data_IF_591904077482
#
_entry.id   IF_591904077482
#
_cell.length_a   1.000
_cell.length_b   1.000
_cell.length_c   1.000
_cell.angle_alpha   90.00
_cell.angle_beta   90.00
_cell.angle_gamma   90.00
#
_symmetry.space_group_name_H-M   'P 1'
#
loop_
_entity.id
_entity.type
_entity.pdbx_description
1 polymer ?
#
# COMPACT_ATOMS: atom_id res chain seq x y z
N UNK A 1 -7.83 -16.43 -1.19
CA UNK A 1 -7.26 -16.87 -0.80
C UNK A 1 -7.61 -16.19 0.47
N UNK A 2 -7.59 -17.07 1.76
CA UNK A 2 -8.35 -16.32 2.99
C UNK A 2 -8.08 -15.64 3.37
N UNK A 3 -9.12 -14.34 3.72
CA UNK A 3 -8.27 -12.89 4.37
C UNK A 3 -7.67 -13.44 6.26
N UNK A 4 -6.96 -12.63 6.33
CA UNK A 4 -6.66 -13.08 8.03
C UNK A 4 -6.69 -11.36 8.66
N UNK A 5 -6.60 -11.49 9.75
CA UNK A 5 -6.76 -10.58 11.02
C UNK A 5 -6.05 -10.29 11.58
N UNK A 6 -5.34 -8.95 11.65
CA UNK A 6 -4.27 -8.27 12.31
C UNK A 6 -4.68 -7.59 13.83
N UNK A 7 -4.92 -7.84 14.93
CA UNK A 7 -5.11 -6.94 15.96
C UNK A 7 -3.34 -5.70 16.00
N UNK A 8 -4.06 -4.47 15.99
CA UNK A 8 -2.67 -3.75 16.70
C UNK A 8 -3.35 -2.64 17.08
N UNK A 9 -2.95 -2.66 18.33
CA UNK A 9 -3.32 -2.16 19.83
C UNK A 9 -4.93 -2.98 20.04
N UNK A 10 -5.67 -1.96 19.67
CA UNK A 10 -7.01 -1.69 19.62
C UNK A 10 -7.52 -1.97 18.54
N UNK A 11 -7.08 -1.86 17.40
CA UNK A 11 -7.92 -1.90 16.23
C UNK A 11 -7.71 -2.95 15.29
N UNK A 12 -9.25 -3.94 14.43
CA UNK A 12 -9.04 -4.82 14.18
C UNK A 12 -8.83 -4.69 12.40
N UNK A 13 -7.82 -5.31 11.91
CA UNK A 13 -7.55 -4.70 10.41
C UNK A 13 -7.81 -6.00 10.07
N UNK A 14 -8.33 -6.49 8.74
CA UNK A 14 -9.22 -7.29 8.08
C UNK A 14 -7.56 -7.25 7.21
N UNK A 15 -7.04 -8.20 6.41
CA UNK A 15 -5.91 -8.06 5.03
C UNK A 15 -6.28 -9.26 4.43
N UNK A 16 -7.03 -8.90 3.30
CA UNK A 16 -7.09 -9.69 2.21
C UNK A 16 -6.27 -9.94 0.81
N UNK A 17 -6.10 -10.61 -0.03
CA UNK A 17 -5.12 -10.97 -1.09
C UNK A 17 -5.94 -11.56 -1.99
N UNK A 18 -5.62 -12.22 -3.08
CA UNK A 18 -5.91 -12.98 -4.12
C UNK A 18 -6.94 -12.78 -4.92
N UNK A 19 -8.05 -11.85 -4.52
CA UNK A 19 -9.31 -11.58 -5.28
C UNK A 19 -9.11 -10.65 -6.43
N UNK A 20 -8.70 -9.19 -6.52
CA UNK A 20 -8.56 -8.04 -7.26
C UNK A 20 -7.11 -7.83 -7.49
N UNK A 21 -6.51 -7.69 -8.86
CA UNK A 21 -5.11 -7.12 -9.15
C UNK A 21 -4.20 -7.39 -8.83
N UNK A 22 -4.28 -9.38 -9.13
CA UNK A 22 -3.57 -10.68 -9.67
C UNK A 22 -2.10 -10.25 -10.26
N UNK A 23 -2.53 -8.99 -11.51
CA UNK A 23 -1.43 -9.04 -12.64
C UNK A 23 -0.08 -7.79 -12.04
N UNK A 24 -0.65 -7.58 -10.74
CA UNK A 24 0.36 -6.66 -10.04
C UNK A 24 1.40 -7.08 -9.35
N UNK A 25 2.60 -6.59 -8.94
CA UNK A 25 3.45 -7.02 -8.61
C UNK A 25 3.14 -8.45 -6.88
N UNK A 26 2.76 -6.78 -5.99
CA UNK A 26 2.32 -6.67 -5.38
C UNK A 26 0.46 -6.58 -5.37
N UNK A 27 -0.31 -6.82 -4.16
CA UNK A 27 -1.34 -6.22 -4.19
C UNK A 27 -2.19 -6.93 -2.76
N UNK A 28 -2.83 -5.59 -1.96
CA UNK A 28 -3.43 -5.79 -0.55
C UNK A 28 -4.53 -5.40 -0.64
N UNK A 29 -5.98 -5.70 -0.27
CA UNK A 29 -7.27 -4.84 0.54
C UNK A 29 -6.78 -4.83 1.62
N UNK A 30 -6.84 -3.60 2.92
CA UNK A 30 -6.97 -3.37 4.15
C UNK A 30 -8.27 -3.20 4.49
N UNK A 31 -8.72 -3.72 5.64
CA UNK A 31 -10.31 -3.33 5.94
C UNK A 31 -10.31 -2.94 7.24
N UNK A 32 -10.49 -1.75 7.76
CA UNK A 32 -10.81 -1.39 9.39
C UNK A 32 -12.11 -0.71 9.13
N UNK A 33 -12.59 -1.49 10.23
CA UNK A 33 -14.20 -1.41 10.43
C UNK A 33 -15.07 -1.49 8.74
N UNK A 34 -15.47 0.19 8.24
CA UNK A 34 -16.01 0.23 7.35
C UNK A 34 -15.06 1.12 6.42
N UNK A 35 -13.73 1.40 6.78
CA UNK A 35 -12.75 2.14 5.77
C UNK A 35 -12.15 0.74 4.86
N UNK A 36 -12.09 0.67 3.51
CA UNK A 36 -11.68 0.21 2.54
C UNK A 36 -10.75 0.77 2.27
N UNK A 37 -9.23 0.07 2.00
CA UNK A 37 -8.02 0.75 1.04
C UNK A 37 -7.47 -0.13 0.78
N UNK A 38 -7.70 -0.29 -0.83
CA UNK A 38 -6.94 -1.02 -1.97
C UNK A 38 -5.50 -0.42 -2.35
N UNK A 39 -4.66 -1.56 -2.56
CA UNK A 39 -3.45 -1.21 -2.58
C UNK A 39 -2.33 -1.40 -3.45
N UNK A 40 -2.31 -1.63 -4.84
CA UNK A 40 -1.08 -2.05 -5.39
C UNK A 40 0.18 -1.62 -5.61
N UNK A 41 0.82 -2.45 -6.03
CA UNK A 41 2.30 -2.30 -6.03
C UNK A 41 2.59 -2.93 -7.65
N UNK A 42 3.81 -1.99 -8.42
CA UNK A 42 4.17 -2.85 -9.75
C UNK A 42 5.68 -2.49 -9.50
N UNK A 43 6.33 -3.13 -9.76
CA UNK A 43 8.25 -3.21 -10.00
C UNK A 43 8.17 -3.88 -11.30
N UNK A 44 9.35 -2.92 -11.89
CA UNK A 44 10.15 -3.24 -13.33
C UNK A 44 10.76 -4.55 -12.84
N UNK A 45 10.68 -5.29 -14.25
CA UNK A 45 11.79 -6.73 -13.80
C UNK A 45 13.00 -6.36 -14.28
N UNK A 46 13.52 -5.17 -14.94
CA UNK A 46 15.04 -4.78 -15.45
C UNK A 46 14.98 -3.48 -15.03
N UNK A 47 15.84 -3.39 -14.16
CA UNK A 47 16.42 -2.10 -13.51
C UNK A 47 16.76 -0.89 -14.78
N UNK A 48 15.92 0.07 -14.47
CA UNK A 48 16.11 1.35 -15.22
C UNK A 48 18.02 1.65 -15.25
N UNK A 49 18.15 2.60 -16.09
CA UNK A 49 19.48 3.34 -16.26
C UNK A 49 20.28 3.29 -14.99
N UNK A 50 20.88 3.56 -14.81
CA UNK A 50 21.96 3.94 -13.42
C UNK A 50 21.43 5.22 -13.14
N UNK A 51 21.02 5.67 -12.24
CA UNK A 51 20.38 7.01 -11.69
C UNK A 51 20.62 7.05 -10.41
N UNK A 52 21.10 8.60 -9.97
CA UNK A 52 21.49 8.60 -8.47
C UNK A 52 19.82 9.10 -7.66
N UNK A 53 18.83 8.37 -8.17
CA UNK A 53 17.76 8.99 -7.80
C UNK A 53 16.85 7.60 -7.89
N UNK A 54 16.12 6.80 -6.70
CA UNK A 54 15.27 5.61 -6.85
C UNK A 54 13.96 6.14 -7.26
N UNK A 55 13.54 5.86 -8.36
CA UNK A 55 12.31 6.63 -8.99
C UNK A 55 10.85 5.52 -8.56
N UNK A 56 10.54 5.87 -7.12
CA UNK A 56 9.89 5.72 -6.54
C UNK A 56 8.25 6.48 -6.76
N UNK A 57 6.95 6.31 -7.57
CA UNK A 57 5.53 7.09 -7.69
C UNK A 57 4.80 6.16 -6.83
N UNK A 58 4.48 7.24 -5.43
CA UNK A 58 2.96 6.78 -4.90
C UNK A 58 1.89 7.83 -5.44
N UNK A 59 0.89 6.49 -5.29
CA UNK A 59 -0.43 7.29 -5.89
C UNK A 59 -1.61 7.08 -4.83
N UNK A 60 -2.28 8.50 -4.67
CA UNK A 60 -3.32 7.80 -3.63
C UNK A 60 -4.50 8.90 -4.22
N UNK A 61 -5.45 7.53 -4.04
CA UNK A 61 -6.96 8.39 -4.78
C UNK A 61 -8.19 8.01 -4.03
N UNK A 62 -8.68 9.33 -3.71
CA UNK A 62 -10.02 8.98 -2.77
C UNK A 62 -11.23 8.77 -4.15
N UNK A 63 -12.18 7.76 -3.93
CA UNK A 63 -13.32 7.73 -5.12
C UNK A 63 -14.31 8.20 -3.99
N UNK A 64 -15.01 9.48 -4.74
CA UNK A 64 -16.41 10.05 -4.25
C UNK A 64 -17.60 8.83 -3.68
N UNK A 65 -17.10 8.64 -4.69
CA UNK A 65 -18.50 7.19 -4.19
C UNK A 65 -17.67 5.78 -2.69
N UNK A 66 -16.60 6.41 -2.54
CA UNK A 66 -16.44 5.59 -1.04
C UNK A 66 -17.45 5.88 0.21
N UNK A 67 -17.54 7.93 0.02
CA UNK A 67 -18.74 8.45 1.14
C UNK A 67 -20.20 8.88 0.83
N UNK A 68 -19.98 7.57 -0.19
CA UNK A 68 -21.49 7.61 -1.23
C UNK A 68 -21.75 8.99 -1.63
N UNK A 69 -20.56 9.89 -1.98
CA UNK A 69 -20.88 11.02 -2.70
C UNK A 69 -21.10 10.99 -4.41
N UNK A 70 -21.58 11.84 -4.83
CA UNK A 70 -21.11 11.88 -6.51
C UNK A 70 -20.32 13.68 -6.22
N UNK A 71 -19.27 13.52 -7.22
CA UNK A 71 -18.59 15.04 -7.31
C UNK A 71 -19.32 16.15 -7.76
N UNK A 72 -19.49 17.05 -7.23
CA UNK A 72 -20.27 17.99 -7.41
C UNK A 72 -19.74 19.42 -8.76
N UNK A 73 -18.96 18.90 -9.65
CA UNK A 73 -18.41 19.45 -10.62
C UNK A 73 -19.04 19.11 -11.32
N UNK A 74 -18.61 20.28 -13.26
CA UNK A 74 -19.29 19.58 -14.13
C UNK A 74 -18.79 18.77 -14.87
N UNK A 75 -17.50 18.02 -14.66
CA UNK A 75 -16.84 16.67 -14.42
C UNK A 75 -17.23 16.22 -13.72
N UNK A 76 -18.28 14.70 -14.05
CA UNK A 76 -18.69 14.27 -12.68
C UNK A 76 -17.66 12.78 -12.76
N UNK A 77 -16.06 13.16 -12.20
CA UNK A 77 -15.00 12.44 -12.69
C UNK A 77 -14.00 12.67 -11.03
N UNK A 78 -13.47 11.67 -10.76
CA UNK A 78 -12.23 12.25 -10.18
C UNK A 78 -11.29 12.59 -10.93
N UNK A 79 -10.82 14.12 -10.01
CA UNK A 79 -9.85 14.46 -11.18
C UNK A 79 -8.70 14.68 -11.19
N UNK A 80 -7.94 16.06 -10.35
CA UNK A 80 -6.56 15.59 -10.14
C UNK A 80 -6.45 15.34 -8.89
N UNK A 81 -5.52 15.23 -7.90
CA UNK A 81 -5.28 15.16 -6.96
C UNK A 81 -5.55 16.04 -6.27
N UNK A 82 -6.11 16.16 -4.85
CA UNK A 82 -6.37 17.33 -4.08
C UNK A 82 -5.10 17.14 -3.30
N UNK A 83 -4.92 18.52 -2.54
CA UNK A 83 -3.53 18.91 -1.50
C UNK A 83 -4.06 17.93 -0.52
N UNK A 84 -4.72 17.05 0.09
CA UNK A 84 -4.92 16.38 0.71
C UNK A 84 -4.16 14.83 0.47
N UNK A 85 -4.61 14.65 -0.56
CA UNK A 85 -4.18 13.48 -1.44
C UNK A 85 -2.35 13.52 -1.56
N UNK A 86 -2.07 14.93 -2.64
CA UNK A 86 -0.85 15.09 -2.46
C UNK A 86 -0.05 14.52 -1.43
N UNK A 87 -0.13 15.27 -0.13
CA UNK A 87 0.36 15.04 1.25
C UNK A 87 0.68 13.64 1.61
N UNK A 88 -0.34 13.03 1.28
CA UNK A 88 -0.71 11.41 1.31
C UNK A 88 0.10 10.88 0.51
N UNK A 89 0.49 11.01 -0.60
CA UNK A 89 1.46 10.56 -1.68
C UNK A 89 3.34 10.91 -1.13
N UNK A 90 3.13 12.10 -0.81
CA UNK A 90 4.54 12.32 0.08
C UNK A 90 5.00 11.47 1.19
N UNK A 91 5.77 10.86 1.18
CA UNK A 91 6.49 9.98 2.15
C UNK A 91 7.92 11.10 2.17
N UNK A 92 8.56 11.22 3.71
CA UNK A 92 9.73 11.90 3.75
C UNK A 92 10.77 11.10 3.72
N UNK A 93 11.63 11.52 3.61
CA UNK A 93 13.09 10.45 3.80
C UNK A 93 13.32 9.82 5.14
N UNK A 94 12.96 10.32 5.96
CA UNK A 94 13.17 9.24 7.52
C UNK A 94 11.81 7.93 7.25
N UNK A 95 10.59 8.41 6.98
CA UNK A 95 9.44 6.87 6.32
C UNK A 95 10.58 6.52 5.56
N UNK A 96 11.13 6.15 3.98
CA UNK A 96 11.80 5.69 3.29
C UNK A 96 12.60 4.45 3.90
N UNK A 97 13.42 5.25 4.66
CA UNK A 97 14.49 4.45 5.76
C UNK A 97 13.32 3.85 6.36
N UNK A 98 12.63 3.90 7.23
CA UNK A 98 12.37 2.84 8.29
C UNK A 98 11.23 2.01 7.45
N UNK A 99 10.83 2.07 6.46
CA UNK A 99 10.31 1.26 5.60
C UNK A 99 11.19 0.65 4.52
N UNK A 100 12.84 0.91 4.66
CA UNK A 100 13.21 0.41 4.07
C UNK A 100 14.64 -1.32 5.44
N UNK A 101 14.25 -0.38 6.36
CA UNK A 101 14.55 -1.43 7.88
C UNK A 101 13.59 -2.16 8.29
N UNK A 102 12.22 -1.86 8.09
CA UNK A 102 11.34 -2.45 8.51
C UNK A 102 11.23 -3.93 6.97
N UNK A 103 11.61 -3.72 5.44
CA UNK A 103 11.58 -4.72 4.64
C UNK A 103 12.76 -5.64 5.03
N UNK A 104 13.79 -5.07 5.52
CA UNK A 104 15.45 -6.03 5.59
C UNK A 104 15.25 -6.62 6.77
N UNK A 105 14.25 -6.48 7.92
CA UNK A 105 13.77 -7.30 8.93
C UNK A 105 12.82 -8.49 8.64
N UNK A 106 12.07 -8.17 7.58
CA UNK A 106 11.17 -9.22 7.37
C UNK A 106 11.89 -10.34 5.87
N UNK A 107 12.71 -9.82 5.18
CA UNK A 107 13.07 -10.36 4.75
C UNK A 107 14.08 -11.44 5.30
N UNK A 108 13.77 -11.84 5.89
CA UNK A 108 14.49 -13.26 6.37
C UNK A 108 15.51 -13.98 6.22
N UNK A 109 15.26 -14.26 4.42
CA UNK A 109 15.74 -15.20 3.98
C UNK A 109 17.15 -14.57 2.97
N UNK A 110 16.68 -13.28 2.88
CA UNK A 110 17.46 -12.18 1.66
C UNK A 110 17.77 -12.67 0.38
N UNK A 111 16.46 -12.82 0.28
CA UNK A 111 15.74 -12.79 -1.17
C UNK A 111 15.35 -11.78 -2.00
N UNK A 112 15.39 -10.24 -1.00
CA UNK A 112 14.95 -9.43 -2.21
C UNK A 112 13.45 -9.42 -1.88
N UNK A 113 13.02 -10.51 -1.63
CA UNK A 113 11.47 -10.76 -1.80
C UNK A 113 10.70 -11.24 -0.62
N UNK A 114 9.70 -10.47 -0.12
CA UNK A 114 8.97 -11.00 1.12
C UNK A 114 7.79 -11.52 0.73
N UNK A 115 7.75 -12.92 1.01
CA UNK A 115 6.69 -13.88 0.79
C UNK A 115 5.48 -13.77 1.79
N UNK A 116 4.05 -14.07 1.73
CA UNK A 116 3.40 -13.85 2.47
C UNK A 116 3.14 -14.58 4.05
N UNK A 117 4.03 -15.04 4.06
CA UNK A 117 4.16 -15.72 5.55
C UNK A 117 4.70 -15.28 6.36
N UNK A 118 5.93 -14.60 5.60
CA UNK A 118 6.95 -13.43 6.20
C UNK A 118 6.12 -11.98 6.47
N UNK A 119 5.23 -11.54 5.46
CA UNK A 119 4.63 -10.32 5.78
C UNK A 119 3.61 -10.32 7.17
N UNK A 120 3.21 -11.89 6.77
CA UNK A 120 2.58 -12.48 8.18
C UNK A 120 2.47 -11.91 9.62
N UNK A 121 3.88 -12.85 9.54
CA UNK A 121 4.71 -12.99 10.89
C UNK A 121 5.22 -11.37 11.10
N UNK A 122 6.00 -11.22 9.91
CA UNK A 122 6.95 -9.43 10.35
C UNK A 122 5.56 -8.44 11.26
N UNK A 123 4.38 -8.48 10.59
CA UNK A 123 3.34 -7.31 11.15
C UNK A 123 3.09 -7.55 12.28
N UNK A 124 2.94 -9.26 12.70
CA UNK A 124 2.51 -9.46 14.01
C UNK A 124 3.71 -9.02 15.03
N UNK A 125 5.12 -9.10 14.74
CA UNK A 125 6.24 -8.60 15.62
C UNK A 125 6.67 -7.40 15.61
N UNK A 126 5.34 -6.14 14.98
CA UNK A 126 5.79 -4.74 15.01
C UNK A 126 4.82 -4.19 16.34
N UNK A 127 4.05 -5.07 16.47
CA UNK A 127 3.19 -4.42 18.23
C UNK A 127 3.80 -4.17 19.27
#
# INVERSE_FOLDING_TARGET
MEPWLIYLASLQILIETGHIGRQASGYLTVIDGETIVYTSVCLADAPSEPSDFFLLSVHYQECFSAAGWTSGGFFKREGRAKDHEVVVEHLSVEELAGIKEAFQLMDTDNKGKVSLDQLRNGIQELD
#
